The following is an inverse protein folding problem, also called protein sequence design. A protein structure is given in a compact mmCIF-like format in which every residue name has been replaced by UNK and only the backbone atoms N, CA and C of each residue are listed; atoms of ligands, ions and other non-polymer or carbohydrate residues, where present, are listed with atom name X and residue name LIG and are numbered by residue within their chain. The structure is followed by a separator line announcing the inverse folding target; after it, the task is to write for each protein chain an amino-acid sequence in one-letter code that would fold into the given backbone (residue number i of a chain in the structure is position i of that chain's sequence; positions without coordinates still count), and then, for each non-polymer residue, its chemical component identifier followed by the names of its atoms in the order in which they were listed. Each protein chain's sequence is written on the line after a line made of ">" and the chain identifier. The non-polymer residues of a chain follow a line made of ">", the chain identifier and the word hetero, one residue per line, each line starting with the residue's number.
data_IF_247361324238
#
_entry.id   IF_247361324238
#
_cell.length_a   1.000
_cell.length_b   1.000
_cell.length_c   1.000
_cell.angle_alpha   90.00
_cell.angle_beta   90.00
_cell.angle_gamma   90.00
#
_symmetry.space_group_name_H-M   'P 1'
#
loop_
_entity.id
_entity.type
_entity.pdbx_description
1 polymer ?
#
# COMPACT_ATOMS: atom_id res chain seq x y z
N UNK A 1 -37.56 41.54 4.25
CA UNK A 1 -36.33 40.58 4.93
C UNK A 1 -36.66 39.44 3.37
N UNK A 2 -37.51 38.20 3.20
CA UNK A 2 -37.62 37.32 2.20
C UNK A 2 -37.31 37.80 0.59
N UNK A 3 -37.20 39.09 0.52
CA UNK A 3 -36.77 39.40 -1.03
C UNK A 3 -34.55 39.42 -1.24
N UNK A 4 -34.32 39.42 -0.25
CA UNK A 4 -33.22 40.24 0.26
C UNK A 4 -32.58 38.36 0.41
N UNK A 5 -33.13 37.58 1.16
CA UNK A 5 -32.46 36.16 1.08
C UNK A 5 -32.92 35.22 0.04
N UNK A 6 -33.61 35.73 -0.96
CA UNK A 6 -34.07 35.05 -2.22
C UNK A 6 -32.83 35.47 -3.26
N UNK A 7 -32.30 36.95 -3.32
CA UNK A 7 -31.42 36.99 -4.04
C UNK A 7 -29.60 37.20 -3.51
N UNK A 8 -29.62 36.32 -2.35
CA UNK A 8 -28.48 35.80 -2.33
C UNK A 8 -28.51 33.91 -2.59
N UNK A 9 -29.74 33.65 -2.60
CA UNK A 9 -29.60 31.84 -3.63
C UNK A 9 -29.13 32.18 -4.73
N UNK A 10 -30.01 33.05 -5.41
CA UNK A 10 -29.59 33.36 -6.96
C UNK A 10 -28.04 33.88 -7.30
N UNK A 11 -27.31 34.37 -6.82
CA UNK A 11 -25.85 34.71 -6.97
C UNK A 11 -25.45 33.50 -6.13
N UNK A 12 -25.66 32.79 -5.44
CA UNK A 12 -24.56 31.19 -5.16
C UNK A 12 -24.88 30.39 -6.12
N UNK A 13 -26.06 30.15 -6.71
CA UNK A 13 -26.55 29.29 -7.85
C UNK A 13 -25.62 29.90 -9.23
N UNK A 14 -25.68 30.69 -9.13
CA UNK A 14 -24.31 31.19 -10.55
C UNK A 14 -23.28 31.21 -10.39
N UNK A 15 -22.81 31.20 -9.06
CA UNK A 15 -21.05 31.62 -8.63
C UNK A 15 -20.69 29.74 -9.22
N UNK A 16 -21.69 28.89 -8.36
CA UNK A 16 -21.58 27.74 -8.04
C UNK A 16 -21.17 26.54 -10.34
N UNK A 17 -22.24 27.38 -10.72
CA UNK A 17 -22.47 27.12 -12.00
C UNK A 17 -21.00 27.71 -12.89
N UNK A 18 -20.84 28.83 -12.59
CA UNK A 18 -19.26 29.02 -13.39
C UNK A 18 -18.57 28.32 -12.74
N UNK A 19 -18.12 28.04 -11.28
CA UNK A 19 -17.26 27.38 -10.80
C UNK A 19 -16.81 26.12 -11.73
N UNK A 20 -18.22 25.27 -11.75
CA UNK A 20 -18.21 23.95 -12.47
C UNK A 20 -18.08 24.67 -13.78
N UNK A 21 -18.02 24.70 -14.65
CA UNK A 21 -17.73 25.33 -16.27
C UNK A 21 -16.70 25.86 -16.11
N UNK A 22 -15.58 26.39 -15.49
CA UNK A 22 -14.39 26.48 -15.40
C UNK A 22 -13.45 25.29 -14.82
N UNK A 23 -13.68 24.50 -14.09
CA UNK A 23 -13.44 23.10 -13.39
C UNK A 23 -13.39 22.11 -14.97
N UNK A 24 -14.45 22.20 -15.84
CA UNK A 24 -14.56 21.19 -17.15
C UNK A 24 -13.95 22.31 -18.00
N UNK A 25 -13.75 23.33 -18.08
CA UNK A 25 -12.51 23.79 -19.14
C UNK A 25 -11.20 23.58 -19.06
N UNK A 26 -10.97 23.78 -17.67
CA UNK A 26 -9.56 23.41 -17.39
C UNK A 26 -9.50 21.89 -17.24
N UNK A 27 -10.17 20.52 -17.33
CA UNK A 27 -10.19 19.44 -17.42
C UNK A 27 -9.95 19.15 -18.74
N UNK A 28 -11.03 20.11 -20.10
CA UNK A 28 -10.77 19.86 -21.51
C UNK A 28 -9.56 20.10 -21.96
N UNK A 29 -8.69 21.12 -21.39
CA UNK A 29 -7.62 21.75 -21.58
C UNK A 29 -6.22 21.06 -21.42
N UNK A 30 -6.11 20.32 -20.23
CA UNK A 30 -5.29 19.19 -19.70
C UNK A 30 -5.13 18.36 -21.10
N UNK A 31 -3.64 17.84 -20.91
CA UNK A 31 -3.44 16.56 -22.14
C UNK A 31 -3.84 15.33 -21.35
N UNK A 32 -4.56 14.70 -22.12
CA UNK A 32 -5.10 13.63 -21.86
C UNK A 32 -4.42 12.55 -20.59
N UNK A 33 -2.79 12.58 -20.65
CA UNK A 33 -2.00 12.15 -20.15
C UNK A 33 -2.23 12.48 -18.62
N UNK A 34 -1.91 14.26 -18.25
CA UNK A 34 -2.48 14.66 -17.08
C UNK A 34 -3.27 14.82 -16.78
N UNK A 35 -4.52 14.76 -16.76
CA UNK A 35 -5.92 14.53 -16.39
C UNK A 35 -5.90 12.89 -15.75
N UNK A 36 -5.81 11.83 -16.23
CA UNK A 36 -5.60 10.63 -15.75
C UNK A 36 -4.67 10.63 -14.90
N UNK A 37 -3.49 11.44 -14.60
CA UNK A 37 -2.78 11.36 -13.37
C UNK A 37 -3.49 11.84 -12.46
N UNK A 38 -4.40 12.72 -12.88
CA UNK A 38 -5.26 13.99 -11.57
C UNK A 38 -6.09 12.92 -10.62
N UNK A 39 -6.96 12.31 -11.94
CA UNK A 39 -8.17 11.56 -11.93
C UNK A 39 -8.16 10.66 -10.36
N UNK A 40 -7.01 9.93 -10.20
CA UNK A 40 -6.51 9.26 -8.98
C UNK A 40 -6.40 9.72 -7.62
N UNK A 41 -6.25 11.02 -7.81
CA UNK A 41 -5.86 11.67 -6.87
C UNK A 41 -7.60 12.22 -6.14
N UNK A 42 -8.63 12.71 -7.11
CA UNK A 42 -9.73 13.16 -6.99
C UNK A 42 -10.65 12.27 -6.71
N UNK A 43 -10.66 10.96 -6.80
CA UNK A 43 -11.72 9.72 -7.17
C UNK A 43 -11.83 9.62 -5.54
N UNK A 44 -11.20 9.97 -4.71
CA UNK A 44 -11.61 9.89 -3.21
C UNK A 44 -12.36 10.30 -2.35
N UNK A 45 -12.62 11.79 -2.89
CA UNK A 45 -13.47 13.14 -2.01
C UNK A 45 -15.23 12.88 -2.36
N UNK A 46 -15.31 12.55 -3.40
CA UNK A 46 -17.14 12.30 -4.62
C UNK A 46 -17.67 11.32 -3.48
N UNK A 47 -17.38 10.40 -3.17
CA UNK A 47 -18.09 9.01 -2.43
C UNK A 47 -18.52 9.03 -1.00
N UNK A 48 -18.37 10.40 -0.57
CA UNK A 48 -18.55 11.02 0.78
C UNK A 48 -20.63 11.67 0.65
N UNK A 49 -20.35 12.43 -0.84
CA UNK A 49 -21.62 13.19 -0.87
C UNK A 49 -22.64 12.40 -1.53
N UNK A 50 -22.81 11.46 -1.51
CA UNK A 50 -23.74 10.77 -2.33
C UNK A 50 -24.86 9.82 -1.34
N UNK A 51 -24.83 9.89 0.02
CA UNK A 51 -25.40 8.94 1.06
C UNK A 51 -26.42 9.51 2.09
N UNK A 52 -26.90 11.08 1.35
CA UNK A 52 -28.30 11.77 2.34
C UNK A 52 -29.16 12.34 1.50
N UNK A 53 -29.38 11.40 0.60
CA UNK A 53 -30.79 11.60 -0.12
C UNK A 53 -31.42 10.28 -0.01
N UNK A 54 -33.15 10.01 0.06
CA UNK A 54 -33.71 8.83 -0.26
C UNK A 54 -32.90 7.60 0.87
N UNK A 55 -33.56 7.09 1.93
CA UNK A 55 -35.04 7.19 2.05
C UNK A 55 -35.85 6.77 3.77
N UNK A 56 -36.44 7.79 3.99
CA UNK A 56 -37.43 7.79 4.64
C UNK A 56 -39.27 6.67 4.42
N UNK A 57 -38.67 5.51 4.91
CA UNK A 57 -39.60 4.49 5.58
C UNK A 57 -39.39 3.44 6.41
N UNK A 58 -40.02 3.79 7.19
CA UNK A 58 -41.21 2.98 8.34
C UNK A 58 -40.89 1.43 8.45
N UNK A 59 -40.02 0.74 9.80
CA UNK A 59 -40.69 -0.01 10.67
C UNK A 59 -39.63 -0.07 11.67
N UNK A 60 -40.52 0.48 12.74
CA UNK A 60 -40.07 -0.65 14.01
C UNK A 60 -41.64 -1.18 14.44
N UNK A 61 -41.39 -2.35 15.42
CA UNK A 61 -40.51 -2.57 16.19
C UNK A 61 -39.59 -3.72 16.38
N UNK A 62 -39.00 -4.55 17.18
CA UNK A 62 -39.03 -4.79 18.59
C UNK A 62 -37.58 -5.44 19.00
N UNK A 63 -38.07 -5.14 20.61
CA UNK A 63 -37.12 -4.29 21.83
C UNK A 63 -36.25 -6.04 21.84
N UNK A 64 -35.04 -5.93 22.24
CA UNK A 64 -34.01 -7.25 22.95
C UNK A 64 -33.03 -6.52 23.54
N UNK A 65 -32.77 -7.00 24.57
CA UNK A 65 -32.36 -6.43 26.09
C UNK A 65 -30.75 -6.37 26.43
N UNK A 66 -30.21 -5.60 26.60
CA UNK A 66 -29.06 -5.26 27.22
C UNK A 66 -29.23 -6.41 28.46
N UNK A 67 -27.83 -7.22 29.11
CA UNK A 67 -27.50 -7.69 29.59
C UNK A 67 -25.95 -7.34 29.75
N UNK A 68 -25.53 -6.26 31.00
CA UNK A 68 -24.78 -7.16 30.99
C UNK A 68 -24.01 -8.08 32.63
N UNK A 69 -23.08 -8.94 31.95
CA UNK A 69 -22.41 -10.13 33.22
C UNK A 69 -21.27 -9.53 33.67
N UNK A 70 -20.81 -8.74 34.62
CA UNK A 70 -19.71 -8.94 35.13
C UNK A 70 -19.26 -10.54 35.33
N UNK A 71 -18.06 -10.37 35.99
CA UNK A 71 -16.78 -11.19 36.89
C UNK A 71 -16.04 -12.36 36.20
N UNK A 72 -14.86 -12.57 36.52
CA UNK A 72 -13.65 -11.39 37.21
C UNK A 72 -12.69 -11.70 37.25
N UNK A 73 -11.93 -10.70 37.39
CA UNK A 73 -10.37 -10.12 37.33
C UNK A 73 -9.47 -11.72 37.47
N UNK A 74 -8.77 -12.22 36.67
CA UNK A 74 -7.61 -13.56 36.95
C UNK A 74 -6.44 -12.51 36.44
N UNK A 75 -5.09 -12.06 37.21
CA UNK A 75 -4.06 -11.81 37.54
C UNK A 75 -2.97 -12.57 35.97
N UNK A 76 -3.00 -11.00 35.56
CA UNK A 76 -1.45 -11.13 34.71
C UNK A 76 -0.04 -12.14 36.20
N UNK A 77 0.19 -13.08 35.56
CA UNK A 77 1.56 -13.68 35.24
C UNK A 77 2.17 -12.90 34.34
N UNK A 78 3.30 -12.63 34.29
CA UNK A 78 4.55 -11.88 33.60
C UNK A 78 5.13 -12.74 33.42
N UNK A 79 4.96 -14.11 31.97
CA UNK A 79 6.00 -14.63 31.66
C UNK A 79 7.22 -14.03 31.62
N UNK A 80 8.58 -14.36 31.41
CA UNK A 80 9.55 -13.16 30.94
C UNK A 80 9.78 -12.81 30.11
N UNK A 81 9.78 -11.45 29.65
CA UNK A 81 10.64 -10.78 28.46
C UNK A 81 11.75 -11.17 28.23
N UNK A 82 12.16 -12.40 27.37
CA UNK A 82 13.55 -12.45 27.07
C UNK A 82 13.94 -11.65 26.70
N UNK A 83 15.13 -10.90 27.42
CA UNK A 83 16.26 -10.10 27.75
C UNK A 83 16.97 -9.97 25.65
N UNK A 84 16.20 -8.90 25.18
CA UNK A 84 16.81 -8.45 24.20
C UNK A 84 18.63 -8.78 24.37
N UNK A 85 19.21 -9.92 24.34
CA UNK A 85 20.47 -8.93 24.08
C UNK A 85 20.75 -8.24 23.16
N UNK A 86 21.31 -7.13 23.15
CA UNK A 86 21.61 -6.19 22.44
C UNK A 86 23.27 -6.83 22.07
N UNK A 87 22.73 -7.67 20.82
CA UNK A 87 24.23 -7.91 19.76
C UNK A 87 24.10 -7.27 18.82
N UNK A 88 25.45 -6.23 19.16
CA UNK A 88 26.73 -5.97 18.17
C UNK A 88 26.48 -6.68 16.54
N UNK A 89 26.23 -5.77 15.14
CA UNK A 89 26.25 -6.15 14.17
C UNK A 89 25.12 -7.26 13.76
N UNK A 90 23.48 -6.72 13.92
CA UNK A 90 22.47 -7.27 13.15
C UNK A 90 22.49 -6.88 11.74
N UNK A 91 23.21 -8.04 11.50
CA UNK A 91 22.83 -7.75 9.86
C UNK A 91 21.55 -8.01 9.17
N UNK A 92 21.01 -7.32 8.05
CA UNK A 92 19.56 -7.60 7.86
C UNK A 92 19.44 -8.93 7.25
N UNK A 93 20.02 -10.19 6.93
CA UNK A 93 20.23 -11.33 7.09
C UNK A 93 19.55 -11.83 8.19
N UNK A 94 20.08 -11.37 9.46
CA UNK A 94 20.00 -11.64 10.55
C UNK A 94 18.38 -11.75 10.88
N UNK A 95 18.05 -10.32 10.57
CA UNK A 95 16.87 -9.77 10.74
C UNK A 95 15.64 -10.72 10.03
N UNK A 96 15.53 -11.04 8.78
CA UNK A 96 14.86 -11.59 8.07
C UNK A 96 14.63 -12.49 8.49
N UNK A 97 15.91 -13.84 8.89
CA UNK A 97 15.91 -15.03 9.85
C UNK A 97 15.16 -15.22 10.57
N UNK A 98 14.96 -13.73 11.51
CA UNK A 98 14.60 -13.91 12.90
C UNK A 98 13.30 -13.83 12.73
N UNK A 99 12.92 -12.58 11.81
CA UNK A 99 11.17 -11.81 11.26
C UNK A 99 10.64 -13.65 10.76
N UNK A 100 11.28 -14.68 9.69
CA UNK A 100 10.96 -16.12 9.06
C UNK A 100 10.49 -16.66 10.10
N UNK A 101 11.26 -16.80 11.23
CA UNK A 101 11.10 -18.29 12.60
C UNK A 101 10.40 -17.58 13.47
N UNK A 102 9.33 -16.43 12.81
CA UNK A 102 8.21 -16.24 14.34
C UNK A 102 7.03 -16.99 13.79
N UNK A 103 6.26 -17.35 15.38
CA UNK A 103 4.73 -17.87 14.96
C UNK A 103 4.11 -16.88 14.75
N UNK A 104 3.35 -16.20 13.30
CA UNK A 104 2.78 -15.61 13.45
C UNK A 104 2.31 -15.90 11.40
N UNK A 105 1.35 -14.87 11.51
CA UNK A 105 0.90 -14.15 10.28
C UNK A 105 1.56 -13.50 9.23
N UNK A 106 1.39 -14.06 8.01
CA UNK A 106 2.73 -13.60 6.99
C UNK A 106 2.13 -11.96 6.60
N UNK A 107 0.82 -11.96 7.12
CA UNK A 107 1.20 -10.00 7.26
C UNK A 107 1.88 -9.55 8.45
N UNK A 108 1.89 -10.39 9.57
CA UNK A 108 2.43 -9.39 10.79
C UNK A 108 4.33 -9.55 10.57
N UNK A 109 4.45 -11.17 9.70
CA UNK A 109 6.04 -10.85 9.29
C UNK A 109 5.99 -10.40 8.64
N UNK A 110 5.65 -9.63 7.38
CA UNK A 110 5.58 -8.32 6.21
C UNK A 110 5.58 -7.05 7.18
N UNK A 111 4.78 -6.46 8.11
CA UNK A 111 4.64 -5.41 8.97
C UNK A 111 5.88 -5.31 9.34
N UNK A 112 6.40 -6.41 10.25
CA UNK A 112 7.59 -6.39 11.08
C UNK A 112 8.69 -5.80 10.31
N UNK A 113 8.92 -6.86 9.32
CA UNK A 113 10.43 -6.34 7.97
C UNK A 113 10.22 -5.27 6.77
N UNK A 114 8.96 -4.87 7.31
CA UNK A 114 9.05 -3.52 6.24
C UNK A 114 8.94 -2.43 7.24
N UNK A 115 8.77 -2.42 8.50
CA UNK A 115 9.52 -1.55 9.54
C UNK A 115 10.69 -1.20 10.12
N UNK A 116 11.77 -2.30 9.85
CA UNK A 116 12.57 -2.71 9.99
C UNK A 116 13.42 -1.76 8.40
N UNK A 117 12.90 -2.45 7.12
CA UNK A 117 13.18 -2.11 6.39
C UNK A 117 13.67 -0.40 6.09
N UNK A 118 12.32 0.23 6.36
CA UNK A 118 12.41 1.49 6.63
C UNK A 118 13.28 2.57 7.29
N UNK A 119 13.71 1.74 8.34
CA UNK A 119 15.34 2.65 9.01
C UNK A 119 16.14 2.05 8.76
N UNK A 120 16.65 1.37 7.70
CA UNK A 120 17.75 0.41 7.27
C UNK A 120 18.58 1.31 6.55
N UNK A 121 19.84 1.47 7.20
CA UNK A 121 20.83 2.85 6.74
C UNK A 121 21.78 2.32 5.89
N UNK A 122 20.83 1.89 4.24
CA UNK A 122 21.23 1.42 2.96
C UNK A 122 22.74 1.73 2.84
N UNK A 123 24.11 1.36 2.30
CA UNK A 123 24.73 2.54 1.51
C UNK A 123 24.91 1.87 0.28
N UNK A 124 25.38 2.90 -0.65
CA UNK A 124 24.94 2.61 -2.44
C UNK A 124 25.65 1.35 -2.65
N UNK A 125 26.48 1.08 -1.73
CA UNK A 125 27.11 -0.59 -2.57
C UNK A 125 26.04 -1.52 -2.34
N UNK A 126 25.24 -1.92 -1.61
CA UNK A 126 24.42 -2.86 -1.08
C UNK A 126 23.35 -2.51 -1.90
N UNK A 127 22.86 -1.28 -2.30
CA UNK A 127 21.27 -0.69 -3.20
C UNK A 127 21.61 -1.39 -4.49
N UNK A 128 22.93 -1.66 -4.71
CA UNK A 128 23.35 -2.18 -6.37
C UNK A 128 23.32 -3.23 -6.16
N UNK A 129 23.87 -4.28 -5.15
CA UNK A 129 23.82 -5.75 -4.88
C UNK A 129 22.25 -6.05 -4.71
N UNK A 130 21.33 -5.38 -3.86
CA UNK A 130 19.89 -5.42 -4.02
C UNK A 130 19.02 -5.53 -5.61
N UNK A 131 19.16 -4.34 -6.19
CA UNK A 131 18.91 -4.14 -7.48
C UNK A 131 19.45 -5.65 -8.25
N UNK A 132 20.56 -5.74 -8.70
CA UNK A 132 21.23 -6.86 -9.51
C UNK A 132 20.66 -8.23 -9.19
N UNK A 133 20.22 -8.30 -7.31
CA UNK A 133 19.32 -9.20 -6.97
C UNK A 133 18.13 -9.34 -7.70
N UNK A 134 17.42 -8.51 -7.51
CA UNK A 134 15.78 -8.36 -7.82
C UNK A 134 16.12 -8.84 -9.59
N UNK A 135 16.71 -7.92 -10.45
CA UNK A 135 16.56 -7.99 -11.67
C UNK A 135 17.40 -9.84 -12.16
N UNK A 136 18.25 -10.33 -11.40
CA UNK A 136 18.42 -11.54 -11.78
C UNK A 136 17.86 -12.39 -11.24
N UNK A 137 16.17 -12.72 -10.04
CA UNK A 137 15.70 -12.97 -9.41
C UNK A 137 14.11 -13.25 -10.56
N UNK A 138 14.03 -11.91 -10.96
CA UNK A 138 13.20 -11.81 -11.86
C UNK A 138 13.36 -12.59 -13.57
N UNK A 139 14.36 -12.18 -13.98
CA UNK A 139 15.24 -12.65 -15.76
C UNK A 139 14.88 -14.32 -15.26
N UNK A 140 15.43 -14.75 -14.22
CA UNK A 140 15.42 -16.30 -13.71
C UNK A 140 14.10 -16.75 -13.83
N UNK A 141 13.20 -16.08 -13.75
CA UNK A 141 11.79 -16.42 -13.21
C UNK A 141 11.73 -17.25 -11.59
N UNK A 142 12.65 -16.73 -10.37
CA UNK A 142 12.73 -17.66 -9.43
C UNK A 142 11.31 -16.42 -8.29
N UNK A 143 11.56 -15.56 -8.56
CA UNK A 143 11.37 -14.13 -7.51
C UNK A 143 10.17 -14.31 -6.69
N UNK A 144 9.27 -15.77 -7.76
CA UNK A 144 8.20 -15.87 -6.78
C UNK A 144 7.94 -18.01 -6.82
N UNK A 145 8.94 -18.28 -7.04
CA UNK A 145 8.73 -19.99 -6.92
C UNK A 145 8.86 -20.39 -5.68
N UNK A 146 9.11 -19.96 -4.35
CA UNK A 146 8.70 -20.13 -3.39
C UNK A 146 8.32 -19.60 -2.14
N UNK A 147 6.57 -18.75 -2.86
CA UNK A 147 6.11 -18.24 -2.13
C UNK A 147 5.47 -18.38 -0.44
N UNK A 148 5.58 -20.13 -0.01
CA UNK A 148 5.32 -20.76 1.22
C UNK A 148 7.21 -20.17 1.97
N UNK A 149 8.26 -20.33 1.34
CA UNK A 149 9.28 -20.08 2.75
C UNK A 149 9.15 -18.50 2.84
N UNK A 150 9.13 -18.51 3.60
CA UNK A 150 9.25 -17.19 4.80
C UNK A 150 10.77 -16.49 4.91
N UNK A 151 11.59 -16.91 5.09
CA UNK A 151 12.75 -16.00 4.66
C UNK A 151 13.23 -15.65 3.37
N UNK A 152 12.81 -16.97 2.70
CA UNK A 152 12.95 -16.33 0.85
C UNK A 152 12.52 -14.81 0.81
N UNK A 153 10.80 -14.88 0.98
CA UNK A 153 9.95 -14.08 0.28
C UNK A 153 10.09 -12.93 1.61
N UNK A 154 10.10 -12.90 2.59
CA UNK A 154 10.87 -11.72 3.36
C UNK A 154 11.85 -11.65 2.77
N UNK A 155 12.75 -11.77 2.54
CA UNK A 155 14.10 -11.36 2.14
C UNK A 155 14.18 -10.44 0.28
N UNK A 156 12.93 -10.92 0.02
CA UNK A 156 13.02 -10.32 -1.48
C UNK A 156 12.27 -8.90 -1.55
N UNK A 157 11.44 -9.22 -0.25
CA UNK A 157 10.73 -7.71 0.23
C UNK A 157 11.27 -6.73 1.06
N UNK A 158 12.44 -7.15 1.34
CA UNK A 158 13.28 -5.99 2.51
C UNK A 158 14.54 -5.39 1.27
N UNK A 159 14.66 -6.36 0.43
CA UNK A 159 15.98 -5.61 -0.37
C UNK A 159 14.91 -4.78 -1.48
N UNK A 160 13.37 -5.23 -2.37
CA UNK A 160 12.45 -4.36 -2.90
C UNK A 160 12.45 -3.07 -2.16
N UNK A 161 12.23 -3.77 -1.27
CA UNK A 161 11.40 -1.97 -0.48
C UNK A 161 12.44 -1.32 -0.01
N UNK A 162 13.81 -1.61 0.44
CA UNK A 162 14.94 -0.58 0.39
C UNK A 162 15.46 -0.14 -0.25
N UNK A 163 15.32 -0.74 -1.87
CA UNK A 163 16.12 0.02 -3.27
C UNK A 163 14.83 0.86 -3.84
N UNK A 164 13.24 0.68 -3.38
CA UNK A 164 12.46 1.51 -4.12
C UNK A 164 12.44 2.78 -2.91
N UNK A 165 12.69 2.56 -1.44
CA UNK A 165 12.85 4.06 -0.77
C UNK A 165 14.14 4.57 -1.12
N UNK A 166 14.79 4.20 -1.52
CA UNK A 166 16.41 4.83 -1.85
C UNK A 166 15.98 5.61 -2.83
N UNK A 167 15.12 5.43 -3.80
CA UNK A 167 14.83 6.22 -5.73
C UNK A 167 13.50 6.99 -5.02
N UNK A 168 12.63 6.55 -3.80
CA UNK A 168 11.67 7.78 -3.37
C UNK A 168 10.72 7.73 -4.83
N UNK A 169 10.28 9.04 -4.62
CA UNK A 169 9.50 9.63 -5.45
C UNK A 169 10.39 9.85 -7.09
N UNK A 170 11.27 9.28 -7.29
CA UNK A 170 12.08 9.22 -8.58
C UNK A 170 11.72 8.18 -9.40
N UNK A 171 11.16 8.75 -10.78
CA UNK A 171 10.43 8.13 -11.65
C UNK A 171 11.56 7.65 -12.69
N UNK A 172 12.34 6.55 -12.33
CA UNK A 172 13.28 5.98 -12.92
C UNK A 172 13.25 4.23 -13.03
N UNK A 173 13.75 3.91 -14.26
CA UNK A 173 13.24 2.39 -14.99
C UNK A 173 13.43 1.46 -13.78
N UNK A 174 14.94 1.63 -13.06
CA UNK A 174 14.97 0.63 -11.87
C UNK A 174 13.79 0.71 -10.92
N UNK A 175 13.31 1.67 -10.45
CA UNK A 175 12.59 2.40 -9.08
C UNK A 175 10.93 1.67 -9.41
N UNK A 176 10.67 1.76 -10.92
CA UNK A 176 9.83 1.07 -11.74
C UNK A 176 9.58 -0.35 -11.55
N UNK A 177 10.40 -0.48 -12.14
CA UNK A 177 10.94 -2.25 -11.92
C UNK A 177 10.85 -2.78 -10.38
N UNK A 178 11.27 -2.44 -9.82
CA UNK A 178 11.77 -3.06 -8.31
C UNK A 178 10.37 -2.36 -7.68
N UNK A 179 9.71 -1.58 -7.83
CA UNK A 179 8.35 -1.55 -7.47
C UNK A 179 6.96 -2.82 -7.82
N UNK A 180 7.01 -2.87 -8.69
CA UNK A 180 6.66 -3.94 -9.42
C UNK A 180 6.84 -5.46 -9.17
N UNK A 181 8.22 -5.43 -8.61
CA UNK A 181 8.53 -6.92 -7.98
C UNK A 181 8.38 -7.08 -6.60
N UNK A 182 8.06 -5.79 -5.77
CA UNK A 182 7.80 -5.52 -4.33
C UNK A 182 6.21 -5.54 -4.23
N UNK A 183 5.39 -5.37 -4.89
CA UNK A 183 4.04 -5.54 -4.59
C UNK A 183 3.69 -7.07 -5.06
N UNK A 184 4.10 -7.37 -6.12
CA UNK A 184 3.83 -9.02 -6.35
C UNK A 184 4.61 -10.01 -5.64
N UNK A 185 5.87 -9.51 -4.75
CA UNK A 185 6.51 -10.64 -3.78
C UNK A 185 5.34 -10.15 -2.25
N UNK A 186 5.22 -9.13 -1.77
CA UNK A 186 4.23 -8.84 -0.62
C UNK A 186 3.10 -9.49 -1.08
N UNK A 187 1.98 -9.28 -2.25
CA UNK A 187 1.07 -9.62 -2.12
C UNK A 187 0.90 -11.28 -1.90
N UNK A 188 1.97 -11.91 -3.14
CA UNK A 188 1.76 -13.30 -2.81
C UNK A 188 2.38 -14.25 -1.66
N UNK A 189 3.05 -13.38 -0.94
CA UNK A 189 3.67 -13.62 0.59
C UNK A 189 2.57 -13.86 1.57
N UNK A 190 1.87 -12.52 1.16
CA UNK A 190 0.25 -12.33 2.17
C UNK A 190 -0.90 -13.03 1.87
N UNK A 191 -0.50 -13.85 0.93
CA UNK A 191 -1.65 -14.30 0.06
C UNK A 191 -2.84 -13.77 -0.20
N UNK A 192 -2.49 -12.44 -0.41
CA UNK A 192 -3.97 -11.94 -1.12
C UNK A 192 -3.81 -12.29 -2.74
N UNK A 193 -2.84 -12.39 -3.18
CA UNK A 193 -2.61 -12.82 -4.63
C UNK A 193 -2.32 -13.91 -5.37
N UNK A 194 -2.84 -14.83 -6.53
CA UNK A 194 -2.12 -16.14 -6.26
C UNK A 194 -1.09 -15.93 -7.48
N UNK A 195 -0.07 -16.69 -7.78
CA UNK A 195 1.14 -16.38 -8.83
C UNK A 195 0.38 -16.07 -10.09
N UNK A 196 -0.60 -16.78 -10.33
CA UNK A 196 -1.27 -16.68 -12.07
C UNK A 196 -2.25 -15.65 -12.11
N UNK A 197 -2.59 -14.46 -11.16
CA UNK A 197 -3.54 -13.63 -11.21
C UNK A 197 -2.85 -12.68 -11.80
N UNK A 198 -4.15 -12.15 -12.64
CA UNK A 198 -3.95 -11.20 -13.60
C UNK A 198 -3.48 -9.89 -13.06
N UNK A 199 -3.47 -9.60 -11.65
CA UNK A 199 -2.46 -8.67 -10.87
C UNK A 199 -1.20 -8.83 -11.21
N UNK A 200 -0.96 -10.10 -10.73
CA UNK A 200 0.79 -10.44 -10.86
C UNK A 200 1.10 -10.04 -12.31
N UNK A 201 0.49 -11.00 -13.27
CA UNK A 201 0.44 -10.77 -14.92
C UNK A 201 0.63 -9.44 -15.11
N UNK A 202 -0.18 -8.17 -14.88
CA UNK A 202 0.19 -6.64 -15.12
C UNK A 202 0.79 -6.65 -14.62
N UNK A 203 1.27 -6.76 -13.59
CA UNK A 203 2.91 -6.08 -13.13
C UNK A 203 3.87 -6.49 -13.74
N UNK A 204 3.73 -7.66 -13.78
CA UNK A 204 4.88 -8.31 -14.29
C UNK A 204 5.16 -8.25 -15.87
N UNK A 205 4.33 -7.62 -16.77
CA UNK A 205 3.96 -6.65 -17.96
C UNK A 205 4.25 -5.09 -17.66
N UNK A 206 4.25 -4.43 -16.53
CA UNK A 206 5.26 -3.37 -16.34
C UNK A 206 6.56 -3.41 -16.01
N UNK A 207 7.12 -4.37 -15.29
CA UNK A 207 8.19 -5.02 -15.00
C UNK A 207 9.25 -5.47 -16.56
N UNK A 208 8.72 -5.92 -17.49
CA UNK A 208 9.13 -6.29 -18.49
C UNK A 208 9.09 -5.17 -19.59
N UNK A 209 8.53 -4.03 -19.46
CA UNK A 209 8.75 -2.92 -19.93
C UNK A 209 10.19 -1.97 -19.45
N UNK A 210 9.88 -1.71 -17.87
CA UNK A 210 10.81 -1.47 -17.25
C UNK A 210 12.24 -1.85 -17.30
N UNK A 211 12.56 -2.89 -17.41
CA UNK A 211 13.64 -3.88 -17.55
C UNK A 211 14.24 -3.51 -19.59
N UNK A 212 13.19 -3.53 -20.05
CA UNK A 212 13.63 -3.02 -21.66
C UNK A 212 14.54 -1.66 -21.14
N UNK A 213 13.96 -0.73 -20.31
CA UNK A 213 14.43 0.94 -20.56
C UNK A 213 15.88 0.60 -19.56
N UNK A 214 15.93 -0.35 -18.84
CA UNK A 214 17.09 -0.29 -17.73
C UNK A 214 18.37 -0.99 -18.60
N UNK A 215 18.11 -1.81 -19.63
CA UNK A 215 19.05 -2.49 -20.61
C UNK A 215 19.42 -1.80 -21.87
N UNK A 216 18.75 -0.53 -22.12
CA UNK A 216 19.29 0.60 -23.47
C UNK A 216 19.69 1.17 -22.69
#
# INVERSE_FOLDING_TARGET
>A
MFKILSGIFLLSGIVGVISLLLAIFNFIKLDRIKAIKMLKFTGISIFILGLSALSASEFLPESYKVSQEESPNEKHEEKPVAKVKSTEDATWQGKVKEVASFNSTPSKKFDTIEAYAKKYPATKAEIKEFEDYIVAEYKNKKYLADVQNNEYMLGNIFKAYVVNRYYGEEETPINDFVFGFYQNSNYTFKGLESINSNAIKYNERQMDKALTAIEN
#
